data_IF_607942151387
#
_entry.id   IF_607942151387
#
_cell.length_a   1.000
_cell.length_b   1.000
_cell.length_c   1.000
_cell.angle_alpha   90.00
_cell.angle_beta   90.00
_cell.angle_gamma   90.00
#
_symmetry.space_group_name_H-M   'P 1'
#
loop_
_entity.id
_entity.type
_entity.pdbx_description
1 polymer ?
#
# COMPACT_ATOMS: atom_id res chain seq x y z
N UNK A 1 3.37 -11.80 -9.20
CA UNK A 1 3.03 -11.13 -6.98
C UNK A 1 1.94 -11.89 -6.63
N UNK A 2 1.19 -12.81 -7.20
CA UNK A 2 0.26 -13.35 -6.54
C UNK A 2 0.05 -15.01 -6.49
N UNK A 3 1.57 -16.00 -6.35
CA UNK A 3 1.45 -17.05 -6.77
C UNK A 3 1.02 -17.93 -5.13
N UNK A 4 0.34 -18.27 -5.16
CA UNK A 4 -0.19 -19.20 -4.18
C UNK A 4 1.11 -20.24 -3.01
N UNK A 5 1.65 -19.77 -2.12
CA UNK A 5 2.58 -20.45 -0.93
C UNK A 5 2.28 -21.80 -1.06
N UNK A 6 3.13 -22.81 -1.51
CA UNK A 6 3.02 -24.11 -1.28
C UNK A 6 2.24 -24.46 -0.01
N UNK A 7 1.53 -25.81 -0.52
CA UNK A 7 0.44 -26.39 0.35
C UNK A 7 -0.97 -25.65 0.94
N UNK A 8 -0.99 -23.98 0.15
CA UNK A 8 -2.52 -23.65 -0.39
C UNK A 8 -2.95 -24.55 -1.31
N UNK A 9 -4.44 -24.89 -0.81
CA UNK A 9 -5.46 -25.83 -1.32
C UNK A 9 -6.60 -24.26 -2.18
N UNK A 10 -6.45 -24.17 -3.32
CA UNK A 10 -7.42 -23.19 -3.93
C UNK A 10 -8.78 -23.51 -3.71
N UNK A 11 -8.98 -24.72 -3.45
CA UNK A 11 -10.75 -25.74 -3.08
C UNK A 11 -11.10 -24.66 -1.88
N UNK A 12 -10.12 -24.39 -0.97
CA UNK A 12 -10.70 -23.76 0.16
C UNK A 12 -10.66 -21.89 0.29
N UNK A 13 -10.73 -21.70 -0.96
CA UNK A 13 -10.52 -20.13 -1.11
C UNK A 13 -12.21 -19.65 -0.71
N UNK A 14 -12.33 -18.78 -0.07
CA UNK A 14 -13.82 -17.83 0.01
C UNK A 14 -13.80 -17.06 -1.06
N UNK A 15 -15.10 -16.37 -1.00
CA UNK A 15 -15.88 -15.79 -1.86
C UNK A 15 -14.88 -14.24 -1.90
N UNK A 16 -14.88 -14.17 -0.69
CA UNK A 16 -13.45 -12.97 -0.31
C UNK A 16 -12.34 -13.13 -1.17
N UNK A 17 -11.84 -14.60 -1.05
CA UNK A 17 -10.27 -14.11 -1.02
C UNK A 17 -10.27 -14.40 -2.50
N UNK A 18 -11.28 -14.97 -3.47
CA UNK A 18 -11.46 -14.96 -5.00
C UNK A 18 -11.69 -13.19 -5.34
N UNK A 19 -12.65 -12.72 -4.82
CA UNK A 19 -12.58 -10.89 -4.84
C UNK A 19 -11.46 -10.43 -5.01
N UNK A 20 -10.37 -10.99 -3.88
CA UNK A 20 -8.81 -10.11 -3.80
C UNK A 20 -8.14 -10.78 -4.98
N UNK A 21 -8.27 -11.95 -5.23
CA UNK A 21 -7.21 -12.59 -6.68
C UNK A 21 -7.29 -12.30 -7.59
N UNK A 22 -9.35 -11.86 -8.07
CA UNK A 22 -9.55 -10.73 -9.26
C UNK A 22 -8.53 -9.39 -9.15
N UNK A 23 -8.59 -8.75 -8.11
CA UNK A 23 -8.49 -7.60 -7.88
C UNK A 23 -7.12 -7.69 -8.39
N UNK A 24 -6.32 -8.63 -7.35
CA UNK A 24 -4.68 -8.85 -7.67
C UNK A 24 -4.73 -8.31 -9.23
N UNK A 25 -4.94 -9.50 -9.97
CA UNK A 25 -5.19 -10.20 -11.49
C UNK A 25 -5.60 -8.77 -12.39
N UNK A 26 -6.41 -7.68 -12.03
CA UNK A 26 -6.66 -6.68 -12.31
C UNK A 26 -5.86 -5.95 -12.45
N UNK A 27 -5.10 -5.82 -11.27
CA UNK A 27 -3.76 -4.88 -11.02
C UNK A 27 -2.39 -4.96 -11.54
N UNK A 28 -2.34 -6.63 -11.72
CA UNK A 28 -1.46 -6.82 -13.03
C UNK A 28 -1.88 -6.68 -13.97
N UNK A 29 -2.94 -7.07 -14.61
CA UNK A 29 -3.03 -6.38 -16.40
C UNK A 29 -3.49 -4.91 -16.32
N UNK A 30 -3.58 -4.04 -15.88
CA UNK A 30 -4.19 -3.26 -16.05
C UNK A 30 -3.52 -2.03 -15.38
N UNK A 31 -2.99 -2.58 -14.06
CA UNK A 31 -3.20 -1.35 -13.28
C UNK A 31 -1.30 -1.07 -12.67
N UNK A 32 -0.66 -1.66 -13.56
CA UNK A 32 0.71 -1.51 -13.55
C UNK A 32 1.34 -0.90 -14.41
N UNK A 33 0.82 -0.36 -15.71
CA UNK A 33 1.46 0.96 -16.60
C UNK A 33 2.10 2.06 -15.95
N UNK A 34 1.76 2.40 -14.84
CA UNK A 34 2.35 3.34 -13.71
C UNK A 34 3.88 3.36 -13.48
N UNK A 35 4.24 1.73 -12.25
CA UNK A 35 4.93 1.09 -12.01
C UNK A 35 5.53 1.29 -13.20
N UNK A 36 5.72 0.39 -14.62
CA UNK A 36 6.29 0.23 -15.32
C UNK A 36 7.18 1.49 -15.97
N UNK A 37 6.39 2.50 -16.13
CA UNK A 37 7.16 3.84 -16.98
C UNK A 37 8.03 4.09 -15.70
N UNK A 38 7.87 3.61 -13.95
CA UNK A 38 8.87 4.53 -13.57
C UNK A 38 9.63 3.85 -13.13
N UNK A 39 9.86 2.00 -13.09
CA UNK A 39 10.65 1.55 -13.25
C UNK A 39 11.56 0.70 -13.81
N UNK A 40 11.40 1.54 -15.26
CA UNK A 40 12.48 1.93 -16.41
C UNK A 40 12.53 3.29 -16.81
N UNK A 41 12.22 4.11 -16.92
CA UNK A 41 12.25 5.35 -17.55
C UNK A 41 11.57 6.49 -16.51
N UNK A 42 12.29 6.27 -15.23
CA UNK A 42 11.77 7.45 -14.25
C UNK A 42 12.30 9.24 -14.89
N UNK A 43 13.54 9.28 -15.64
CA UNK A 43 14.09 10.34 -15.87
C UNK A 43 13.16 11.06 -16.46
N UNK A 44 12.46 10.13 -17.42
CA UNK A 44 12.03 10.56 -18.72
C UNK A 44 10.88 10.99 -18.36
N UNK A 45 10.36 10.38 -17.63
CA UNK A 45 8.58 10.45 -17.41
C UNK A 45 8.72 12.11 -16.48
N UNK A 46 9.51 11.77 -15.18
CA UNK A 46 10.12 12.81 -14.74
C UNK A 46 9.91 14.33 -15.01
N UNK A 47 10.12 14.37 -16.31
CA UNK A 47 10.32 15.68 -17.11
C UNK A 47 8.65 16.15 -17.31
N UNK A 48 7.73 15.50 -17.89
CA UNK A 48 6.84 15.37 -17.83
C UNK A 48 6.07 16.08 -16.89
N UNK A 49 6.42 15.30 -15.96
CA UNK A 49 5.54 15.23 -14.22
C UNK A 49 5.74 16.69 -13.81
N UNK A 50 7.20 16.61 -14.59
CA UNK A 50 7.74 18.44 -13.43
C UNK A 50 7.41 19.44 -14.84
N UNK A 51 7.27 19.41 -16.00
CA UNK A 51 6.63 20.23 -16.93
C UNK A 51 5.38 20.99 -16.94
N UNK A 52 4.36 19.92 -16.51
CA UNK A 52 2.80 20.13 -16.50
C UNK A 52 2.44 19.91 -15.15
N UNK A 53 1.44 20.81 -13.99
CA UNK A 53 0.41 20.12 -12.81
C UNK A 53 -0.26 19.53 -13.38
N UNK A 54 -1.17 19.52 -14.56
CA UNK A 54 -2.20 19.27 -14.96
C UNK A 54 -1.87 17.43 -15.34
N UNK A 55 -0.07 17.76 -16.28
CA UNK A 55 0.29 16.13 -16.33
C UNK A 55 0.30 15.42 -14.76
N UNK A 56 0.77 16.16 -14.18
CA UNK A 56 0.72 15.47 -12.90
C UNK A 56 -0.56 15.28 -12.28
N UNK A 57 -1.15 16.46 -11.78
CA UNK A 57 -2.77 15.65 -11.32
C UNK A 57 -3.51 14.43 -12.09
N UNK A 58 -3.42 14.20 -13.17
CA UNK A 58 -4.24 13.31 -13.93
C UNK A 58 -3.05 11.92 -13.50
N UNK A 59 -2.03 12.00 -13.89
CA UNK A 59 -1.09 10.60 -13.45
C UNK A 59 -1.10 10.16 -11.98
N UNK A 60 -1.61 11.49 -10.74
CA UNK A 60 -1.58 10.74 -9.26
C UNK A 60 -2.77 10.65 -9.33
N UNK A 61 -4.46 11.57 -9.10
CA UNK A 61 -5.23 11.64 -9.16
C UNK A 61 -6.08 10.46 -9.81
N UNK A 62 -5.61 9.54 -10.68
CA UNK A 62 -5.92 8.62 -10.93
C UNK A 62 -6.14 6.96 -10.27
N UNK A 63 -4.89 7.29 -9.27
CA UNK A 63 -4.36 6.57 -8.53
C UNK A 63 -5.29 6.69 -6.65
N UNK A 64 -5.41 8.13 -6.40
CA UNK A 64 -6.69 8.15 -5.65
C UNK A 64 -7.69 7.76 -5.70
N UNK A 65 -8.28 7.76 -7.00
CA UNK A 65 -9.62 7.23 -7.40
C UNK A 65 -9.74 5.51 -7.43
N UNK A 66 -8.87 5.15 -8.11
CA UNK A 66 -8.84 3.68 -8.72
C UNK A 66 -8.67 2.78 -7.36
N UNK A 67 -7.58 3.40 -6.32
CA UNK A 67 -7.07 2.47 -4.83
C UNK A 67 -7.92 2.33 -3.67
N UNK A 68 -8.67 3.60 -4.08
CA UNK A 68 -9.18 3.90 -2.44
C UNK A 68 -10.64 3.13 -2.65
N UNK A 69 -11.62 2.97 -1.50
CA UNK A 69 -12.68 2.13 -1.44
C UNK A 69 -13.94 3.13 -1.59
N UNK A 70 -14.10 3.74 -2.73
CA UNK A 70 -15.33 4.56 -3.64
C UNK A 70 -14.50 6.17 -2.95
N UNK A 71 -14.08 6.51 -2.05
CA UNK A 71 -13.59 7.36 -1.43
C UNK A 71 -14.22 9.22 -2.01
N UNK A 72 -14.78 9.93 -1.29
CA UNK A 72 -15.29 10.73 -1.69
C UNK A 72 -14.62 11.95 -2.05
N UNK A 73 -13.63 12.18 -2.54
CA UNK A 73 -12.64 13.03 -2.71
C UNK A 73 -13.17 14.28 -2.90
N UNK A 74 -12.64 15.17 -2.25
CA UNK A 74 -13.13 16.96 -2.15
C UNK A 74 -11.61 17.65 -3.36
N UNK A 75 -12.54 18.51 -3.89
CA UNK A 75 -10.97 18.72 -5.14
C UNK A 75 -10.07 19.93 -3.91
N UNK A 76 -10.28 20.28 -2.92
CA UNK A 76 -9.17 20.87 -2.00
C UNK A 76 -8.40 19.77 -1.72
N UNK A 77 -8.91 18.75 -1.44
CA UNK A 77 -8.12 17.38 -1.15
C UNK A 77 -7.41 16.78 -1.82
N UNK A 78 -7.51 16.31 -3.05
CA UNK A 78 -7.05 16.22 -4.44
C UNK A 78 -5.93 17.50 -4.79
N UNK A 79 -6.01 18.61 -4.91
CA UNK A 79 -5.49 19.53 -5.12
C UNK A 79 -3.90 19.82 -4.14
N UNK A 80 -4.63 19.41 -2.62
CA UNK A 80 -3.30 19.29 -1.44
C UNK A 80 -2.26 17.91 -1.97
N UNK A 81 -3.08 17.26 -2.15
CA UNK A 81 -2.26 16.14 -2.57
C UNK A 81 -1.01 16.73 -3.77
N UNK A 82 -1.65 16.88 -4.52
CA UNK A 82 -1.13 17.33 -5.95
C UNK A 82 0.02 18.75 -5.82
N UNK A 83 -0.82 19.42 -4.93
CA UNK A 83 0.34 20.88 -4.05
C UNK A 83 1.59 20.12 -3.84
N UNK A 84 1.92 18.89 -2.92
CA UNK A 84 2.67 18.49 -1.91
C UNK A 84 4.08 18.10 -3.10
N UNK A 85 3.53 17.24 -3.99
CA UNK A 85 4.38 17.06 -5.02
C UNK A 85 4.90 18.33 -5.69
N UNK A 86 4.02 18.97 -6.30
CA UNK A 86 4.65 20.32 -7.20
C UNK A 86 5.15 21.27 -6.35
N UNK A 87 5.35 21.58 -5.25
CA UNK A 87 5.84 22.74 -4.22
C UNK A 87 6.93 22.20 -3.52
N UNK A 88 7.13 21.16 -3.49
CA UNK A 88 8.12 20.17 -3.05
C UNK A 88 9.26 20.91 -3.39
N UNK A 89 10.73 21.19 -2.35
CA UNK A 89 12.18 21.72 -2.96
C UNK A 89 12.11 20.58 -3.79
N UNK A 90 11.99 19.26 -3.56
CA UNK A 90 12.60 18.48 -4.17
C UNK A 90 12.04 17.39 -5.81
N UNK A 91 10.73 18.37 -5.67
CA UNK A 91 9.37 18.67 -7.02
C UNK A 91 9.10 17.06 -7.69
N UNK A 92 8.51 17.01 -8.57
CA UNK A 92 7.43 15.72 -8.65
C UNK A 92 7.91 15.19 -9.12
N UNK A 93 9.33 15.17 -9.87
CA UNK A 93 10.09 13.34 -10.39
C UNK A 93 11.07 13.15 -9.06
N UNK A 94 10.90 13.77 -7.68
CA UNK A 94 11.22 12.97 -6.89
C UNK A 94 11.00 11.60 -6.72
N UNK A 95 9.65 11.59 -6.41
CA UNK A 95 9.10 10.31 -6.35
C UNK A 95 9.29 9.07 -6.98
N UNK A 96 9.57 9.53 -8.78
CA UNK A 96 9.52 8.51 -9.02
C UNK A 96 10.36 7.13 -9.35
N UNK A 97 11.73 7.92 -9.10
CA UNK A 97 12.99 7.09 -8.77
C UNK A 97 12.74 5.65 -8.20
N UNK A 98 12.08 6.10 -6.89
CA UNK A 98 11.97 4.70 -5.95
C UNK A 98 11.35 3.36 -6.44
N UNK A 99 10.76 3.18 -7.84
CA UNK A 99 10.16 2.14 -8.31
C UNK A 99 11.20 1.42 -8.88
N UNK A 100 12.33 2.94 -9.82
CA UNK A 100 13.16 2.06 -10.59
C UNK A 100 14.01 1.04 -9.41
N UNK A 101 14.18 1.96 -8.37
CA UNK A 101 15.75 1.11 -7.34
C UNK A 101 14.88 0.03 -6.80
N UNK A 102 13.79 -0.18 -6.39
CA UNK A 102 12.61 -1.22 -5.78
C UNK A 102 12.60 -2.27 -7.17
N UNK A 103 12.83 -2.30 -8.28
CA UNK A 103 12.96 -3.10 -9.58
C UNK A 103 14.31 -3.71 -9.52
N UNK A 104 15.54 -2.62 -9.28
CA UNK A 104 17.02 -3.50 -9.26
C UNK A 104 16.93 -4.11 -8.16
N UNK A 105 16.71 -4.01 -7.20
CA UNK A 105 16.49 -4.37 -5.72
C UNK A 105 15.96 -5.96 -5.83
N UNK A 106 14.85 -6.07 -7.17
CA UNK A 106 14.18 -7.58 -7.32
C UNK A 106 13.00 -7.53 -6.91
N UNK A 107 12.51 -6.21 -7.39
CA UNK A 107 10.89 -6.13 -6.91
C UNK A 107 10.32 -5.95 -5.42
N UNK A 108 8.98 -5.70 -5.28
CA UNK A 108 8.45 -5.76 -3.72
C UNK A 108 8.65 -6.98 -2.78
N UNK A 109 8.69 -7.86 -4.04
CA UNK A 109 8.51 -9.35 -2.96
C UNK A 109 10.03 -10.04 -2.76
N UNK A 110 11.35 -9.00 -2.77
CA UNK A 110 12.43 -9.47 -2.76
C UNK A 110 12.99 -9.12 -1.44
N UNK A 111 12.38 -8.28 -0.55
CA UNK A 111 12.70 -7.68 1.17
C UNK A 111 12.17 -9.43 1.47
N UNK A 112 13.53 -9.50 2.50
CA UNK A 112 13.17 -10.65 3.94
C UNK A 112 12.42 -10.72 4.52
N UNK A 113 11.59 -11.80 4.95
CA UNK A 113 10.07 -12.02 6.01
C UNK A 113 11.08 -11.42 7.10
N UNK A 114 9.98 -11.29 7.65
CA UNK A 114 9.98 -10.33 8.86
C UNK A 114 10.73 -11.28 9.94
N UNK A 115 11.66 -10.45 11.04
CA UNK A 115 12.66 -11.25 12.38
C UNK A 115 12.14 -10.67 13.21
N UNK A 116 11.21 -9.88 13.61
CA UNK A 116 10.59 -8.98 14.60
C UNK A 116 9.39 -9.19 14.26
N UNK A 117 8.79 -8.78 15.44
CA UNK A 117 7.52 -8.58 15.74
C UNK A 117 6.19 -7.80 14.75
N UNK A 118 5.32 -8.42 13.76
CA UNK A 118 4.62 -7.47 12.41
C UNK A 118 3.46 -7.92 12.73
N UNK A 119 3.02 -6.71 11.87
CA UNK A 119 1.48 -6.59 12.52
C UNK A 119 1.23 -6.20 11.11
N UNK A 120 -0.51 -6.89 10.56
CA UNK A 120 -1.32 -6.58 9.68
C UNK A 120 -2.60 -5.93 9.69
N UNK A 121 -3.26 -5.20 9.23
CA UNK A 121 -4.35 -3.98 8.61
C UNK A 121 -4.87 -4.74 7.55
N UNK A 122 -6.16 -5.19 7.52
CA UNK A 122 -6.34 -5.69 6.27
C UNK A 122 -7.88 -4.76 5.77
N UNK A 123 -7.51 -3.81 4.95
CA UNK A 123 -8.40 -3.18 4.23
C UNK A 123 -9.11 -4.07 2.99
N UNK A 124 -10.25 -4.02 2.85
CA UNK A 124 -10.68 -4.61 1.63
C UNK A 124 -10.47 -4.45 0.11
N UNK A 125 -9.66 -2.73 -0.01
CA UNK A 125 -9.64 -2.79 -1.20
C UNK A 125 -7.71 -2.38 -1.52
N UNK A 126 -7.12 -3.13 -0.39
CA UNK A 126 -6.21 -2.63 -1.14
C UNK A 126 -5.34 -3.34 -1.60
N UNK A 127 -4.08 -2.77 -2.68
CA UNK A 127 -4.04 -3.28 -4.25
C UNK A 127 -2.83 -4.27 -3.91
N UNK A 128 -2.24 -4.14 -2.98
CA UNK A 128 -1.12 -5.42 -2.70
C UNK A 128 -2.14 -6.65 -1.69
N UNK A 129 -3.18 -6.60 -1.75
CA UNK A 129 -3.77 -7.84 -0.49
C UNK A 129 -3.37 -8.66 -1.17
N UNK A 130 -3.06 -10.01 -0.61
CA UNK A 130 -3.22 -11.58 -0.78
C UNK A 130 -4.41 -12.08 0.05
N UNK A 131 -4.92 -13.30 0.02
CA UNK A 131 -5.86 -13.93 0.45
C UNK A 131 -5.09 -14.18 2.03
N UNK A 132 -6.35 -13.94 3.01
CA UNK A 132 -5.48 -13.83 4.86
C UNK A 132 -4.88 -15.04 5.20
N UNK A 133 -5.09 -16.20 4.22
CA UNK A 133 -4.42 -17.48 4.98
C UNK A 133 -2.51 -17.46 4.29
N UNK A 134 -2.55 -16.76 3.61
CA UNK A 134 -1.18 -16.41 2.70
C UNK A 134 -0.54 -15.82 4.09
N UNK A 135 -0.73 -15.36 4.93
CA UNK A 135 -0.01 -14.87 6.04
C UNK A 135 0.54 -15.27 7.25
N UNK A 136 1.41 -15.90 7.10
CA UNK A 136 1.72 -17.43 7.97
C UNK A 136 2.86 -17.09 8.72
N UNK A 137 4.08 -16.20 8.85
CA UNK A 137 4.84 -15.64 9.02
C UNK A 137 4.28 -15.79 10.69
N UNK A 138 5.25 -16.39 11.43
CA UNK A 138 5.13 -16.82 12.72
C UNK A 138 5.61 -15.33 13.71
N UNK A 139 6.26 -14.88 13.18
CA UNK A 139 6.26 -13.19 13.50
C UNK A 139 5.26 -12.03 13.43
N UNK A 140 3.98 -12.60 12.62
CA UNK A 140 3.24 -11.89 12.52
C UNK A 140 1.90 -11.76 13.37
N UNK A 141 2.08 -11.31 14.55
CA UNK A 141 1.53 -11.16 16.12
C UNK A 141 0.45 -10.53 16.27
N UNK A 142 -0.14 -9.68 15.30
CA UNK A 142 -1.21 -8.89 15.29
C UNK A 142 -1.71 -8.61 13.52
N UNK A 143 -3.14 -9.21 13.75
CA UNK A 143 -3.82 -9.20 12.51
C UNK A 143 -5.35 -8.22 12.78
N UNK A 144 -5.59 -7.61 11.79
CA UNK A 144 -7.48 -6.53 12.40
C UNK A 144 -7.50 -6.79 10.91
N UNK A 145 -8.55 -6.88 10.84
CA UNK A 145 -9.65 -7.20 9.67
C UNK A 145 -11.07 -6.15 9.89
N UNK A 146 -11.19 -5.02 8.58
CA UNK A 146 -11.64 -4.16 8.27
C UNK A 146 -12.97 -4.72 7.24
N UNK A 147 -14.07 -3.95 7.04
CA UNK A 147 -15.29 -4.00 6.15
C UNK A 147 -15.29 -2.77 4.86
N UNK A 148 -14.13 -2.18 4.89
CA UNK A 148 -14.17 -0.70 4.43
C UNK A 148 -13.09 -0.17 4.42
N UNK A 149 -12.47 0.19 2.98
CA UNK A 149 -11.00 1.16 3.49
C UNK A 149 -10.80 0.86 1.97
N UNK A 150 -9.26 1.31 1.42
CA UNK A 150 -8.23 0.64 0.56
C UNK A 150 -7.06 1.07 0.69
N UNK A 151 -6.48 1.58 -0.50
CA UNK A 151 -4.83 2.20 -0.44
C UNK A 151 -3.86 2.88 0.50
N UNK A 152 -5.16 3.80 0.81
CA UNK A 152 -5.02 5.02 1.84
C UNK A 152 -5.81 4.84 3.06
N UNK A 153 -6.06 3.91 3.88
CA UNK A 153 -6.74 3.56 4.80
C UNK A 153 -6.00 4.89 6.25
N UNK A 154 -4.85 5.36 6.68
CA UNK A 154 -4.68 6.50 7.02
C UNK A 154 -5.75 7.96 7.18
N UNK A 155 -6.09 7.84 5.43
CA UNK A 155 -6.64 9.10 5.07
C UNK A 155 -8.36 8.16 4.79
N UNK A 156 -8.98 7.50 4.33
CA UNK A 156 -9.94 6.77 4.24
C UNK A 156 -10.35 6.73 5.50
N UNK A 157 -10.03 5.85 6.22
CA UNK A 157 -10.48 5.25 7.91
C UNK A 157 -9.04 5.41 8.67
N UNK A 158 -8.85 7.15 9.72
CA UNK A 158 -8.07 7.17 10.08
C UNK A 158 -7.98 6.65 11.50
N UNK A 159 -9.56 6.61 12.11
CA UNK A 159 -9.77 6.13 13.27
C UNK A 159 -9.11 4.53 13.49
N UNK A 160 -9.83 3.81 12.39
CA UNK A 160 -9.72 2.24 12.40
C UNK A 160 -8.11 1.89 12.32
N UNK A 161 -7.44 2.65 11.95
CA UNK A 161 -5.84 2.28 11.70
C UNK A 161 -5.39 2.43 12.81
N UNK A 162 -5.60 3.98 13.22
CA UNK A 162 -4.86 4.34 14.42
C UNK A 162 -5.64 3.33 15.57
N UNK A 163 -6.89 2.92 16.02
CA UNK A 163 -6.85 1.77 16.67
C UNK A 163 -6.18 0.83 17.04
N UNK A 164 -6.25 0.39 15.01
CA UNK A 164 -5.32 -1.10 15.07
C UNK A 164 -3.95 -0.86 15.78
N UNK A 165 -3.18 0.18 15.57
CA UNK A 165 -1.68 0.66 15.79
C UNK A 165 -1.90 0.82 17.47
N UNK A 166 -3.01 1.70 18.13
CA UNK A 166 -3.37 1.59 19.78
C UNK A 166 -2.97 -0.23 19.97
N UNK A 167 -4.32 -0.51 19.26
CA UNK A 167 -4.19 -2.02 20.14
C UNK A 167 -2.92 -3.29 19.98
N UNK A 168 -1.78 -2.87 18.76
CA UNK A 168 -0.76 -3.46 18.66
C UNK A 168 0.45 -3.05 19.69
N UNK A 169 0.16 -1.71 19.85
CA UNK A 169 2.20 -1.42 20.88
C UNK A 169 1.13 -0.51 22.15
N UNK A 170 0.05 -0.49 21.98
CA UNK A 170 -0.34 -0.28 23.87
C UNK A 170 -0.01 -1.33 24.79
N UNK A 171 0.18 -0.78 25.96
CA UNK A 171 -0.14 -1.93 27.37
C UNK A 171 -0.14 -3.31 27.13
N UNK A 172 -1.22 -3.58 26.57
CA UNK A 172 -1.86 -5.37 26.50
C UNK A 172 -2.05 -6.24 25.54
N UNK A 173 -0.85 -4.71 24.16
CA UNK A 173 -0.53 -5.36 22.62
C UNK A 173 0.25 -6.16 22.74
N UNK A 174 0.25 -7.47 21.73
CA UNK A 174 1.06 -8.41 21.14
C UNK A 174 2.39 -7.68 21.13
N UNK A 175 2.99 -6.08 20.60
CA UNK A 175 4.09 -5.44 20.26
C UNK A 175 4.69 -4.70 21.29
N UNK A 176 4.12 -4.49 22.61
CA UNK A 176 4.36 -3.55 23.88
C UNK A 176 5.56 -4.16 24.27
N UNK A 177 6.92 -3.11 24.25
CA UNK A 177 7.48 -3.32 25.07
C UNK A 177 8.35 -3.40 23.99
N UNK A 178 8.41 -3.54 22.51
CA UNK A 178 9.23 -4.15 21.26
C UNK A 178 10.61 -3.02 21.21
N UNK A 179 10.15 -1.57 21.71
CA UNK A 179 11.54 -1.24 21.77
C UNK A 179 11.66 -1.01 23.01
N UNK A 180 13.17 -1.41 23.95
CA UNK A 180 13.86 -1.84 24.87
C UNK A 180 13.64 0.26 25.41
N UNK A 181 13.06 0.12 26.94
CA UNK A 181 13.06 1.71 27.53
C UNK A 181 12.15 2.33 27.01
N UNK A 182 11.54 2.30 25.82
CA UNK A 182 10.50 3.25 25.32
C UNK A 182 9.04 2.46 25.50
N UNK A 183 8.67 2.57 26.41
CA UNK A 183 7.35 1.77 26.63
C UNK A 183 5.76 2.92 25.89
N UNK A 184 6.01 3.99 25.62
CA UNK A 184 5.01 4.88 24.65
C UNK A 184 4.36 5.50 25.81
N UNK A 185 4.67 5.66 26.90
CA UNK A 185 3.64 5.95 28.24
C UNK A 185 5.09 7.53 28.78
#
# INVERSE_FOLDING_TARGET
>A
MFTPPEGVNPAEYTAEDLEILERAKWLQTKGFGYFYEQSTQPQTIGYSLADSPVGLLAWIYEKLVTWTDAYPWDDDEVLTWISIYWFSRSGPAASVRTYYEVAQAGGFNAGPSPTIPAGYSFFPKEIGLAPKSWYTDKHIVFKSYHKHGGHFAAYEHPEELADDLRKMFGKDGPAYGVVPGKNGY
#
